data_IF_596587484712
#
_entry.id   IF_596587484712
#
_cell.length_a   1.000
_cell.length_b   1.000
_cell.length_c   1.000
_cell.angle_alpha   90.00
_cell.angle_beta   90.00
_cell.angle_gamma   90.00
#
_symmetry.space_group_name_H-M   'P 1'
#
loop_
_entity.id
_entity.type
_entity.pdbx_description
1 polymer ?
#
# COMPACT_ATOMS: atom_id res chain seq x y z
N UNK A 1 3.44 14.54 6.73
CA UNK A 1 2.16 14.98 5.71
C UNK A 1 0.97 14.48 5.92
N UNK A 2 -0.05 15.61 5.73
CA UNK A 2 -1.54 15.19 6.25
C UNK A 2 -2.24 15.34 4.55
N UNK A 3 -0.96 15.78 3.52
CA UNK A 3 -1.69 16.47 2.25
C UNK A 3 -2.17 15.37 1.35
N UNK A 4 -3.37 15.71 0.71
CA UNK A 4 -3.91 15.11 -0.30
C UNK A 4 -3.29 14.33 -1.05
N UNK A 5 -2.11 14.88 -1.64
CA UNK A 5 -0.89 14.62 -2.73
C UNK A 5 0.30 13.52 -2.32
N UNK A 6 -0.31 13.55 -1.04
CA UNK A 6 1.09 12.06 -0.43
C UNK A 6 0.59 10.89 0.18
N UNK A 7 1.31 9.86 -0.49
CA UNK A 7 1.46 8.55 -1.01
C UNK A 7 2.19 7.70 -0.14
N UNK A 8 2.57 8.46 0.41
CA UNK A 8 3.87 7.27 1.44
C UNK A 8 4.66 6.48 0.43
N UNK A 9 4.81 5.25 0.97
CA UNK A 9 5.28 4.10 0.73
C UNK A 9 4.76 3.87 -1.01
N UNK A 10 3.92 4.40 -1.73
CA UNK A 10 3.34 3.98 -2.96
C UNK A 10 4.59 3.47 -3.64
N UNK A 11 4.56 2.43 -4.10
CA UNK A 11 5.59 1.45 -5.65
C UNK A 11 5.02 2.44 -6.82
N UNK A 12 5.92 2.37 -7.52
CA UNK A 12 6.52 3.30 -9.11
C UNK A 12 5.53 2.44 -9.50
N UNK A 13 4.89 1.08 -9.73
CA UNK A 13 3.98 0.50 -10.53
C UNK A 13 2.19 1.08 -10.15
N UNK A 14 2.39 0.45 -9.07
CA UNK A 14 0.70 1.52 -8.38
C UNK A 14 0.50 2.82 -9.22
N UNK A 15 2.20 3.58 -9.01
CA UNK A 15 2.24 5.31 -8.80
C UNK A 15 1.66 5.28 -10.67
N UNK A 16 2.47 4.37 -11.37
CA UNK A 16 1.58 4.87 -12.77
C UNK A 16 0.23 4.67 -13.03
N UNK A 17 -0.21 3.36 -12.52
CA UNK A 17 -1.63 3.06 -12.75
C UNK A 17 -2.68 4.20 -11.88
N UNK A 18 -2.75 5.29 -11.12
CA UNK A 18 -3.28 6.25 -10.79
C UNK A 18 -3.21 7.22 -10.68
N UNK A 19 -2.17 7.90 -11.93
CA UNK A 19 -2.08 8.88 -12.90
C UNK A 19 -2.56 8.67 -13.97
N UNK A 20 -3.80 9.29 -14.45
CA UNK A 20 -4.62 8.88 -15.61
C UNK A 20 -4.26 10.16 -16.93
N UNK A 21 -4.83 11.39 -16.35
CA UNK A 21 -4.29 12.61 -17.01
C UNK A 21 -3.47 13.38 -16.77
N UNK A 22 -2.82 13.96 -17.79
CA UNK A 22 -1.74 14.99 -17.79
C UNK A 22 -1.96 15.95 -16.91
N UNK A 23 -0.93 15.98 -15.96
CA UNK A 23 -0.70 16.94 -14.56
C UNK A 23 -1.27 17.06 -13.37
N UNK A 24 -1.58 15.46 -13.23
CA UNK A 24 -2.17 14.59 -12.61
C UNK A 24 -0.72 14.22 -11.90
N UNK A 25 -0.66 14.16 -10.17
CA UNK A 25 0.46 14.23 -9.74
C UNK A 25 0.31 13.37 -8.50
N UNK A 26 1.25 12.80 -7.68
CA UNK A 26 1.46 12.82 -6.27
C UNK A 26 2.95 12.46 -5.73
N UNK A 27 2.87 12.98 -4.59
CA UNK A 27 4.36 12.74 -3.86
C UNK A 27 4.36 11.73 -2.89
N UNK A 28 5.47 10.51 -3.11
CA UNK A 28 5.96 9.47 -2.22
C UNK A 28 7.15 9.48 -2.31
N UNK A 29 7.18 8.07 -1.03
CA UNK A 29 8.80 8.55 -0.44
C UNK A 29 9.63 7.58 -2.03
N UNK A 30 10.58 8.23 -2.19
CA UNK A 30 12.13 7.65 -3.01
C UNK A 30 12.84 6.70 -2.47
N UNK A 31 13.68 5.86 -2.99
CA UNK A 31 14.69 5.56 -2.54
C UNK A 31 15.80 6.73 -2.72
N UNK A 32 16.32 6.66 -0.96
CA UNK A 32 17.37 7.29 -0.86
C UNK A 32 18.40 6.80 -1.23
N UNK A 33 19.04 7.88 -2.96
CA UNK A 33 19.77 7.06 -3.56
C UNK A 33 21.36 8.30 -3.44
N UNK A 34 21.89 8.83 -2.86
CA UNK A 34 23.26 9.38 -2.81
C UNK A 34 23.15 10.67 -2.09
N UNK A 35 24.67 11.41 -1.63
CA UNK A 35 24.21 12.63 -1.02
C UNK A 35 23.45 13.76 -1.60
N UNK A 36 22.88 14.28 -0.99
CA UNK A 36 21.63 15.77 -1.27
C UNK A 36 20.31 15.04 -1.77
N UNK A 37 20.13 13.75 -2.16
CA UNK A 37 18.65 13.22 -2.54
C UNK A 37 17.74 13.18 -1.21
N UNK A 38 16.73 13.60 -1.33
CA UNK A 38 15.64 13.85 -0.21
C UNK A 38 15.20 12.34 -0.47
N UNK A 39 14.65 11.89 0.76
CA UNK A 39 12.89 10.53 0.53
C UNK A 39 12.16 11.17 0.04
N UNK A 40 12.04 11.98 -0.76
CA UNK A 40 10.24 12.40 -1.37
C UNK A 40 10.98 12.83 -2.86
N UNK A 41 9.71 11.57 -3.62
CA UNK A 41 9.87 11.98 -5.33
C UNK A 41 8.41 12.45 -5.69
N UNK A 42 8.51 13.26 -6.81
CA UNK A 42 7.02 13.79 -7.18
C UNK A 42 7.02 12.96 -8.46
N UNK A 43 5.85 12.31 -8.67
CA UNK A 43 5.49 11.39 -10.03
C UNK A 43 4.43 12.56 -10.64
N UNK A 44 4.79 12.34 -12.02
CA UNK A 44 3.65 13.42 -12.94
C UNK A 44 3.28 12.77 -14.10
N UNK A 45 2.08 12.73 -14.45
CA UNK A 45 1.56 12.34 -15.95
C UNK A 45 2.35 13.70 -16.65
N UNK A 46 2.80 13.53 -17.61
CA UNK A 46 2.84 14.19 -18.86
C UNK A 46 3.15 13.56 -20.28
N UNK A 47 2.45 13.86 -20.80
CA UNK A 47 2.45 13.98 -22.44
C UNK A 47 2.33 12.00 -22.79
N UNK A 48 1.45 11.77 -21.87
CA UNK A 48 0.80 10.52 -21.89
C UNK A 48 2.21 9.55 -21.48
N UNK A 49 3.50 9.95 -20.39
CA UNK A 49 3.95 9.21 -19.85
C UNK A 49 4.23 9.24 -18.57
N UNK A 50 4.61 8.66 -17.51
CA UNK A 50 4.47 8.96 -15.94
C UNK A 50 6.02 9.43 -15.83
N UNK A 51 6.27 10.65 -15.51
CA UNK A 51 7.55 11.61 -14.51
C UNK A 51 7.81 10.98 -13.30
N UNK A 52 9.15 10.61 -12.59
CA UNK A 52 9.56 10.06 -11.23
C UNK A 52 10.34 11.05 -11.46
N UNK A 53 10.49 11.86 -10.21
CA UNK A 53 11.08 13.39 -10.50
C UNK A 53 12.08 13.20 -8.63
N UNK A 54 12.94 13.12 -8.65
CA UNK A 54 13.69 13.34 -6.74
C UNK A 54 13.47 14.74 -6.89
N UNK A 55 13.11 14.89 -5.43
CA UNK A 55 13.38 15.99 -4.53
C UNK A 55 14.71 16.07 -3.87
N UNK A 56 15.32 16.81 -4.07
CA UNK A 56 17.11 17.25 -3.66
C UNK A 56 16.83 18.32 -2.24
N UNK A 57 17.77 18.23 -1.79
CA UNK A 57 18.02 18.70 -0.79
C UNK A 57 19.55 19.98 -1.01
N UNK A 58 19.27 21.06 -0.44
CA UNK A 58 20.30 22.08 -0.89
C UNK A 58 21.49 22.10 0.09
N UNK A 59 22.24 22.55 0.56
CA UNK A 59 23.50 22.66 1.10
C UNK A 59 22.90 23.43 2.78
N UNK A 60 21.48 24.01 2.84
CA UNK A 60 20.67 24.21 4.16
C UNK A 60 19.30 23.80 4.09
N UNK A 61 19.83 22.14 3.96
CA UNK A 61 18.88 21.41 4.41
C UNK A 61 17.46 22.10 3.72
N UNK A 62 17.19 22.55 2.64
CA UNK A 62 16.00 22.97 2.09
C UNK A 62 15.78 22.19 1.07
N UNK A 63 14.31 22.17 0.46
CA UNK A 63 14.16 21.00 -0.59
C UNK A 63 13.55 22.00 -2.11
N UNK A 64 14.38 21.35 -3.06
CA UNK A 64 14.17 21.73 -4.56
C UNK A 64 14.13 20.68 -5.65
N UNK A 65 13.95 21.18 -6.73
CA UNK A 65 14.31 20.12 -7.94
C UNK A 65 14.79 20.93 -8.29
N UNK A 66 14.84 21.93 -9.81
CA UNK A 66 16.27 22.55 -10.45
C UNK A 66 15.16 24.37 -10.01
N UNK A 67 16.87 25.19 -9.76
CA UNK A 67 16.88 26.20 -9.08
C UNK A 67 15.87 26.33 -7.90
N UNK A 68 14.97 27.24 -7.35
CA UNK A 68 14.53 27.63 -5.97
C UNK A 68 14.65 26.63 -5.01
N UNK A 69 15.14 26.92 -3.69
CA UNK A 69 14.89 25.97 -2.56
C UNK A 69 13.79 26.47 -1.76
N UNK A 70 13.17 25.85 -1.37
CA UNK A 70 11.77 25.74 0.01
C UNK A 70 12.21 25.00 1.17
N UNK A 71 11.67 25.32 2.50
CA UNK A 71 11.96 25.57 3.70
C UNK A 71 11.25 23.82 4.06
N UNK A 72 9.92 23.84 3.15
CA UNK A 72 9.43 22.26 3.23
C UNK A 72 8.55 21.21 1.76
N UNK A 73 8.21 20.39 1.69
CA UNK A 73 7.92 19.83 0.47
C UNK A 73 6.61 20.36 0.20
N UNK A 74 5.64 20.73 1.13
CA UNK A 74 4.43 21.37 0.94
C UNK A 74 4.78 23.11 0.23
N UNK A 75 5.80 23.93 0.60
CA UNK A 75 5.99 24.89 0.14
C UNK A 75 6.47 24.94 -1.50
N UNK A 76 7.07 23.78 -1.71
CA UNK A 76 7.57 23.29 -3.29
C UNK A 76 6.67 23.67 -4.02
N UNK A 77 5.81 22.22 -3.14
CA UNK A 77 4.66 21.73 -4.67
C UNK A 77 3.63 22.86 -5.01
N UNK A 78 2.98 23.64 -3.79
CA UNK A 78 2.04 25.19 -4.15
C UNK A 78 2.88 26.57 -4.52
N UNK A 79 4.23 26.14 -4.76
CA UNK A 79 5.02 26.82 -6.04
C UNK A 79 4.75 26.79 -7.27
N UNK A 80 4.94 25.55 -7.47
CA UNK A 80 4.71 24.67 -9.06
C UNK A 80 3.43 24.47 -9.31
N UNK A 81 2.34 24.42 -8.51
CA UNK A 81 0.92 24.41 -8.47
C UNK A 81 0.68 25.75 -9.16
N UNK A 82 1.34 26.89 -8.25
CA UNK A 82 0.76 27.98 -8.39
C UNK A 82 1.39 28.98 -9.93
N UNK A 83 2.62 28.73 -9.88
CA UNK A 83 3.34 29.45 -10.89
C UNK A 83 3.16 28.57 -12.49
N UNK A 84 2.87 26.85 -12.70
CA UNK A 84 2.94 26.42 -13.49
C UNK A 84 4.20 26.38 -14.29
N UNK A 85 5.47 26.43 -13.24
CA UNK A 85 6.33 26.05 -14.04
C UNK A 85 6.69 24.67 -14.45
N UNK A 86 7.67 24.17 -15.13
CA UNK A 86 8.01 23.00 -15.30
C UNK A 86 9.13 22.64 -13.98
N UNK A 87 8.95 21.29 -13.89
CA UNK A 87 9.44 20.06 -12.89
C UNK A 87 11.12 20.37 -12.70
N UNK A 88 11.09 19.82 -13.52
CA UNK A 88 13.03 19.95 -14.47
C UNK A 88 12.67 20.42 -16.21
N UNK A 89 14.04 20.72 -16.95
CA UNK A 89 14.14 20.99 -18.16
C UNK A 89 14.29 19.53 -18.84
N UNK A 90 14.95 18.42 -18.35
CA UNK A 90 14.17 17.19 -18.68
C UNK A 90 12.80 16.69 -18.80
N UNK A 91 12.55 16.79 -17.89
CA UNK A 91 10.67 16.41 -17.98
C UNK A 91 9.86 17.36 -18.68
N UNK A 92 10.24 18.34 -18.84
CA UNK A 92 8.90 19.42 -19.32
C UNK A 92 7.69 19.12 -18.86
N UNK A 93 7.49 18.59 -17.41
CA UNK A 93 6.40 18.01 -16.87
C UNK A 93 5.95 19.18 -15.93
N UNK A 94 4.82 19.67 -16.14
CA UNK A 94 3.90 21.05 -15.14
C UNK A 94 2.77 20.00 -14.33
N UNK A 95 3.00 20.63 -13.31
CA UNK A 95 1.79 19.79 -11.92
C UNK A 95 0.53 20.75 -11.88
N UNK A 96 -0.08 19.78 -12.63
CA UNK A 96 -2.20 21.06 -12.68
C UNK A 96 -2.86 20.76 -11.32
N UNK A 97 -2.87 18.89 -10.94
CA UNK A 97 -3.58 18.71 -9.86
C UNK A 97 -3.92 17.65 -8.68
N UNK A 98 -3.45 17.18 -7.40
CA UNK A 98 -3.12 16.11 -7.00
C UNK A 98 -4.11 14.67 -7.43
N UNK A 99 -3.61 13.93 -7.51
CA UNK A 99 -4.29 12.24 -8.32
C UNK A 99 -5.34 12.38 -6.83
N UNK A 100 -6.71 11.96 -7.51
CA UNK A 100 -7.88 11.01 -6.47
C UNK A 100 -7.23 10.27 -5.37
N UNK A 101 -7.14 9.96 -4.38
CA UNK A 101 -7.03 8.54 -3.47
C UNK A 101 -8.14 8.14 -3.99
N UNK A 102 -6.96 6.55 -4.01
CA UNK A 102 -7.59 5.60 -4.27
C UNK A 102 -7.98 4.99 -2.75
N UNK A 103 -9.65 4.27 -3.03
CA UNK A 103 -10.46 3.85 -1.78
C UNK A 103 -9.76 2.49 -1.09
N UNK A 104 -8.38 1.92 -1.74
CA UNK A 104 -8.04 0.89 -1.42
C UNK A 104 -6.85 1.34 -0.11
N UNK A 105 -6.15 2.72 -0.26
CA UNK A 105 -5.33 3.43 0.44
C UNK A 105 -6.17 4.14 1.81
N UNK A 106 -5.78 3.30 3.01
CA UNK A 106 -6.32 3.63 3.98
C UNK A 106 -5.30 4.64 4.77
N UNK A 107 -5.59 5.87 5.53
CA UNK A 107 -5.04 6.02 6.53
C UNK A 107 -4.19 5.43 7.52
N UNK A 108 -3.46 5.20 8.08
CA UNK A 108 -2.89 4.87 8.92
C UNK A 108 -3.46 4.87 10.18
N UNK A 109 -4.08 6.24 10.31
CA UNK A 109 -4.46 6.62 11.63
C UNK A 109 -5.93 6.55 11.99
N UNK A 110 -6.62 5.57 10.84
CA UNK A 110 -7.87 5.02 10.86
C UNK A 110 -7.45 3.49 11.50
N UNK A 111 -5.95 3.16 11.68
CA UNK A 111 -5.78 1.62 12.49
C UNK A 111 -5.65 1.53 13.92
N UNK A 112 -6.32 0.66 14.84
CA UNK A 112 -5.80 0.71 16.09
C UNK A 112 -5.38 -0.48 16.41
N UNK A 113 -4.41 -1.47 16.79
CA UNK A 113 -3.72 -2.48 16.86
C UNK A 113 -4.08 -2.84 18.15
N UNK A 114 -4.89 -4.17 18.26
CA UNK A 114 -5.39 -4.77 19.35
C UNK A 114 -4.46 -5.86 20.07
N UNK A 115 -4.00 -6.98 19.09
CA UNK A 115 -3.35 -7.76 19.88
C UNK A 115 -2.44 -8.67 18.83
N UNK A 116 -1.25 -9.00 18.95
CA UNK A 116 -0.46 -9.81 17.94
C UNK A 116 -1.32 -11.26 17.78
N UNK A 117 -1.59 -11.79 16.75
CA UNK A 117 -2.25 -13.24 16.64
C UNK A 117 -1.32 -14.12 15.48
N UNK A 118 -0.28 -13.47 14.84
CA UNK A 118 0.42 -14.57 14.51
C UNK A 118 2.02 -13.97 13.94
N UNK A 119 2.97 -14.42 13.09
CA UNK A 119 4.23 -13.86 12.59
C UNK A 119 4.00 -14.79 11.41
N UNK A 120 4.43 -14.46 10.48
CA UNK A 120 4.90 -14.91 9.02
C UNK A 120 5.82 -14.43 8.11
N UNK A 121 6.01 -14.78 7.17
CA UNK A 121 7.71 -14.80 6.17
C UNK A 121 7.81 -12.86 6.15
N UNK A 122 6.80 -12.45 6.03
CA UNK A 122 6.75 -10.82 6.05
C UNK A 122 6.79 -10.16 7.26
N UNK A 123 6.62 -10.59 8.59
CA UNK A 123 6.56 -9.69 9.56
C UNK A 123 5.24 -10.23 10.47
N UNK A 124 4.50 -9.53 11.38
CA UNK A 124 4.02 -9.70 12.44
C UNK A 124 2.73 -9.62 11.77
N UNK A 125 1.41 -10.59 12.21
CA UNK A 125 -0.25 -10.50 12.04
C UNK A 125 -0.53 -10.08 13.43
N UNK A 126 -1.40 -8.80 13.30
CA UNK A 126 -2.03 -8.53 14.31
C UNK A 126 -3.31 -8.14 14.05
N UNK A 127 -4.69 -8.20 15.18
CA UNK A 127 -5.72 -8.31 15.46
C UNK A 127 -5.89 -6.74 15.51
N UNK A 128 -6.55 -5.88 15.08
CA UNK A 128 -6.99 -4.45 14.66
C UNK A 128 -8.25 -4.17 14.35
N UNK A 129 -8.42 -2.92 15.14
CA UNK A 129 -10.07 -1.95 14.50
C UNK A 129 -9.27 -1.27 13.45
N UNK A 130 -10.31 -1.12 12.38
CA UNK A 130 -10.61 -0.09 11.66
C UNK A 130 -11.90 0.30 11.12
N UNK A 131 -11.50 2.23 11.72
CA UNK A 131 -12.48 3.01 11.45
C UNK A 131 -12.39 3.55 10.33
N UNK A 132 -13.61 3.13 9.44
CA UNK A 132 -13.73 3.71 8.28
C UNK A 132 -14.34 5.57 8.48
N UNK A 133 -14.55 6.32 7.56
CA UNK A 133 -15.48 7.25 7.75
C UNK A 133 -17.00 6.93 7.39
N UNK A 134 -17.16 6.27 6.72
CA UNK A 134 -18.26 5.91 6.53
C UNK A 134 -19.08 4.75 7.19
N UNK A 135 -18.35 4.20 8.29
CA UNK A 135 -19.12 3.35 9.04
C UNK A 135 -18.69 3.53 10.52
N UNK A 136 -20.45 3.47 11.17
CA UNK A 136 -20.57 3.96 12.61
C UNK A 136 -19.81 3.05 13.65
N UNK A 137 -19.27 2.22 13.28
CA UNK A 137 -18.42 1.16 14.07
C UNK A 137 -16.75 0.73 13.33
N UNK A 138 -15.93 0.74 14.63
CA UNK A 138 -15.06 0.02 13.75
C UNK A 138 -14.95 -1.43 13.28
N UNK A 139 -14.48 -1.75 12.65
CA UNK A 139 -14.75 -3.10 12.14
C UNK A 139 -13.10 -4.31 12.53
N UNK A 140 -13.47 -5.03 12.58
CA UNK A 140 -12.27 -6.52 13.43
C UNK A 140 -11.80 -6.07 12.35
N UNK A 141 -10.18 -6.35 12.07
CA UNK A 141 -9.40 -6.96 10.91
C UNK A 141 -8.32 -7.39 11.25
N UNK A 142 -7.38 -8.31 10.66
CA UNK A 142 -6.08 -8.65 10.77
C UNK A 142 -5.01 -7.68 9.88
N UNK A 143 -4.14 -7.48 10.14
CA UNK A 143 -2.84 -6.19 10.25
C UNK A 143 -1.69 -7.08 9.86
N UNK A 144 -1.03 -7.62 8.58
CA UNK A 144 0.06 -8.07 8.15
C UNK A 144 1.15 -6.65 7.50
N UNK A 145 2.05 -7.08 8.44
CA UNK A 145 2.98 -5.97 8.62
C UNK A 145 4.22 -6.30 6.91
N UNK A 146 4.69 -5.28 6.50
CA UNK A 146 5.74 -5.33 6.00
C UNK A 146 7.13 -5.22 6.81
N UNK A 147 7.70 -6.02 7.57
CA UNK A 147 9.10 -5.67 8.31
C UNK A 147 10.03 -4.31 7.96
N UNK A 148 10.33 -3.62 9.00
CA UNK A 148 11.41 -2.77 8.60
C UNK A 148 12.48 -3.16 8.22
N UNK A 149 13.85 -2.23 7.80
CA UNK A 149 14.79 -2.17 7.91
C UNK A 149 15.54 -3.08 6.15
N UNK A 150 16.09 -3.99 6.57
CA UNK A 150 16.88 -4.22 5.30
C UNK A 150 16.20 -5.39 4.75
N UNK A 151 14.81 -5.39 4.51
CA UNK A 151 14.05 -6.51 3.88
C UNK A 151 14.56 -6.24 2.54
N UNK A 152 14.97 -7.03 1.69
CA UNK A 152 15.36 -6.89 0.30
C UNK A 152 14.08 -7.02 -0.63
N UNK A 153 14.46 -5.88 -1.94
CA UNK A 153 13.68 -5.72 -2.51
C UNK A 153 12.67 -6.48 -3.54
N UNK A 154 13.36 -7.47 -3.33
CA UNK A 154 12.71 -9.07 -3.61
C UNK A 154 11.49 -9.08 -2.71
N UNK A 155 11.24 -9.28 -1.31
CA UNK A 155 10.57 -9.70 -0.22
C UNK A 155 9.48 -8.42 -0.62
N UNK A 156 9.76 -7.53 -0.75
CA UNK A 156 8.97 -5.99 -0.50
C UNK A 156 8.29 -5.70 -2.08
N UNK A 157 8.79 -6.79 -2.86
CA UNK A 157 8.35 -6.23 -4.50
C UNK A 157 6.84 -7.24 -4.19
N UNK A 158 7.51 -9.00 -3.58
CA UNK A 158 6.23 -9.87 -3.57
C UNK A 158 4.89 -9.58 -2.44
N UNK A 159 5.47 -8.52 -1.33
CA UNK A 159 4.71 -8.04 -0.63
C UNK A 159 3.26 -6.98 -1.10
N UNK A 160 3.95 -5.66 -2.22
CA UNK A 160 2.83 -5.56 -3.08
C UNK A 160 2.41 -6.24 -3.92
N UNK A 161 3.62 -6.90 -4.57
CA UNK A 161 2.46 -8.24 -5.58
C UNK A 161 1.57 -9.24 -4.57
N UNK A 162 1.56 -9.56 -3.19
CA UNK A 162 0.42 -9.87 -2.55
C UNK A 162 -1.36 -8.81 -2.57
N UNK A 163 -0.61 -7.93 -1.91
CA UNK A 163 -1.56 -6.47 -2.26
C UNK A 163 -2.19 -6.67 -3.44
N UNK A 164 -1.90 -6.47 -4.54
CA UNK A 164 -2.33 -6.45 -5.94
C UNK A 164 -3.44 -7.57 -6.16
N UNK A 165 -2.63 -8.74 -6.13
CA UNK A 165 -3.21 -9.76 -5.82
C UNK A 165 -5.11 -9.71 -4.99
N UNK A 166 -4.62 -9.56 -3.65
CA UNK A 166 -6.07 -9.77 -3.04
C UNK A 166 -6.68 -8.64 -3.06
N UNK A 167 -6.52 -7.56 -3.72
CA UNK A 167 -7.27 -6.43 -3.90
C UNK A 167 -8.66 -6.78 -5.28
N UNK A 168 -7.61 -8.12 -6.02
CA UNK A 168 -8.60 -7.77 -7.36
C UNK A 168 -10.00 -9.36 -6.94
N UNK A 169 -9.49 -10.12 -5.53
CA UNK A 169 -10.02 -11.49 -4.94
C UNK A 169 -10.99 -11.24 -4.31
N UNK A 170 -12.27 -11.46 -4.72
CA UNK A 170 -13.60 -11.54 -3.98
C UNK A 170 -14.16 -12.71 -4.26
N UNK A 171 -15.00 -13.65 -2.92
CA UNK A 171 -15.16 -14.63 -2.50
C UNK A 171 -15.30 -15.38 -0.79
N UNK A 172 -16.46 -16.01 -0.98
CA UNK A 172 -16.76 -16.43 0.39
C UNK A 172 -15.32 -16.76 0.79
N UNK A 173 -15.28 -17.68 0.13
CA UNK A 173 -14.08 -18.99 0.64
C UNK A 173 -12.56 -18.08 0.12
N UNK A 174 -12.56 -16.88 -0.01
CA UNK A 174 -11.02 -16.16 0.38
C UNK A 174 -11.15 -15.50 1.03
N UNK A 175 -10.03 -14.60 1.77
CA UNK A 175 -9.75 -13.78 2.88
C UNK A 175 -9.72 -12.37 2.06
N UNK A 176 -10.88 -11.56 2.38
CA UNK A 176 -11.57 -10.49 1.63
C UNK A 176 -9.99 -9.31 2.04
N UNK A 177 -9.86 -8.76 0.92
CA UNK A 177 -8.94 -7.53 1.53
C UNK A 177 -9.49 -6.33 1.77
N UNK A 178 -9.62 -5.62 2.79
CA UNK A 178 -9.53 -4.15 3.19
C UNK A 178 -9.07 -2.99 2.99
N UNK A 179 -8.13 -3.10 2.82
CA UNK A 179 -6.99 -2.27 1.90
C UNK A 179 -5.62 -1.90 2.67
N UNK A 180 -4.53 -1.24 2.07
CA UNK A 180 -3.38 -1.02 2.42
C UNK A 180 -3.02 0.17 3.16
N UNK A 181 -2.26 0.42 4.23
CA UNK A 181 -1.84 1.57 4.74
C UNK A 181 -0.28 1.94 4.17
N UNK A 182 -0.03 3.44 3.91
CA UNK A 182 1.37 3.09 3.03
C UNK A 182 1.86 4.77 4.00
N UNK A 183 1.19 5.85 4.26
CA UNK A 183 1.52 6.84 5.17
C UNK A 183 2.86 6.72 6.08
N UNK A 184 2.80 5.72 6.64
CA UNK A 184 3.68 5.62 7.37
C UNK A 184 4.25 4.11 7.47
N UNK A 185 6.06 4.16 8.17
CA UNK A 185 6.13 2.81 8.28
C UNK A 185 6.32 2.20 9.55
N UNK A 186 5.86 1.15 9.47
CA UNK A 186 5.88 0.04 8.53
C UNK A 186 4.19 -0.03 7.68
N UNK A 187 4.63 -0.47 6.45
CA UNK A 187 3.58 -0.32 5.40
C UNK A 187 2.85 -1.77 5.92
N UNK A 188 1.18 -1.23 5.69
CA UNK A 188 0.18 -2.46 6.80
C UNK A 188 -0.33 -2.83 5.30
N UNK A 189 -0.47 -3.90 5.07
CA UNK A 189 -2.16 -4.55 4.92
C UNK A 189 -3.00 -5.07 5.64
N UNK A 190 -4.23 -4.41 5.07
CA UNK A 190 -5.58 -4.49 6.15
C UNK A 190 -6.16 -5.96 5.68
N UNK A 191 -6.61 -6.88 6.07
CA UNK A 191 -7.48 -8.00 5.36
C UNK A 191 -8.62 -8.37 6.25
N UNK A 192 -9.46 -9.31 6.28
CA UNK A 192 -10.63 -9.56 6.96
C UNK A 192 -10.13 -10.41 8.21
N UNK A 193 -10.74 -10.28 9.42
CA UNK A 193 -10.04 -11.04 10.39
C UNK A 193 -10.87 -12.57 10.55
N UNK A 194 -10.18 -13.40 10.18
CA UNK A 194 -10.71 -14.82 10.66
C UNK A 194 -10.48 -15.13 12.18
N UNK A 195 -11.66 -16.09 12.64
CA UNK A 195 -11.80 -16.40 14.09
C UNK A 195 -10.54 -17.53 14.49
N UNK A 196 -10.20 -18.46 13.60
CA UNK A 196 -8.75 -19.22 13.56
C UNK A 196 -8.27 -19.54 12.55
N UNK A 197 -6.71 -20.08 12.93
CA UNK A 197 -6.66 -20.67 11.48
C UNK A 197 -7.13 -22.56 11.78
N UNK A 198 -7.03 -22.66 10.13
CA UNK A 198 -7.92 -24.53 10.33
C UNK A 198 -6.71 -25.18 11.13
N UNK A 199 -5.33 -24.48 10.92
CA UNK A 199 -4.54 -26.01 11.96
C UNK A 199 -4.90 -25.75 13.55
N UNK A 200 -5.04 -24.28 13.60
CA UNK A 200 -5.72 -24.28 15.53
C UNK A 200 -6.71 -25.08 15.85
N UNK A 201 -7.83 -24.61 14.64
CA UNK A 201 -8.82 -25.18 15.13
C UNK A 201 -8.87 -26.90 15.14
N UNK A 202 -8.38 -27.14 14.18
CA UNK A 202 -8.28 -28.84 13.91
C UNK A 202 -7.44 -29.32 14.89
N UNK A 203 -6.47 -28.93 15.89
CA UNK A 203 -5.49 -29.21 17.31
C UNK A 203 -6.20 -28.72 17.96
N UNK A 204 -7.05 -27.93 18.58
CA UNK A 204 -7.72 -27.24 19.73
C UNK A 204 -8.68 -27.09 20.41
N UNK A 205 -9.75 -27.44 18.94
CA UNK A 205 -11.47 -27.38 19.52
C UNK A 205 -11.82 -28.53 19.75
N UNK A 206 -11.13 -29.90 19.53
CA UNK A 206 -11.31 -30.69 19.74
C UNK A 206 -11.84 -31.58 18.38
N UNK A 207 -12.52 -32.77 18.50
CA UNK A 207 -12.83 -33.99 17.50
C UNK A 207 -13.64 -33.28 16.22
N UNK A 208 -13.37 -33.04 15.30
CA UNK A 208 -13.83 -32.57 13.94
C UNK A 208 -14.76 -33.50 13.53
N UNK A 209 -16.68 -34.04 13.02
CA UNK A 209 -17.11 -35.01 12.84
C UNK A 209 -16.23 -35.02 10.87
N UNK A 210 -16.90 -36.02 10.47
CA UNK A 210 -16.36 -36.66 9.04
C UNK A 210 -17.43 -35.40 8.02
N UNK A 211 -19.08 -35.16 9.05
CA UNK A 211 -19.42 -34.32 7.79
C UNK A 211 -19.20 -33.00 7.69
N UNK A 212 -18.53 -32.69 9.13
CA UNK A 212 -17.53 -30.62 9.58
C UNK A 212 -16.45 -30.85 8.45
N UNK A 213 -16.09 -32.46 7.82
CA UNK A 213 -14.52 -32.01 7.46
C UNK A 213 -14.72 -32.02 6.05
N UNK A 214 -15.91 -32.56 5.66
CA UNK A 214 -16.38 -32.25 3.96
C UNK A 214 -16.82 -31.38 3.97
N UNK A 215 -17.36 -30.32 4.84
CA UNK A 215 -18.20 -29.22 4.33
C UNK A 215 -17.07 -28.22 4.64
N UNK A 216 -15.63 -28.67 4.96
CA UNK A 216 -14.33 -27.95 5.34
C UNK A 216 -13.49 -27.91 3.53
N UNK A 217 -13.63 -29.33 3.47
CA UNK A 217 -12.82 -29.40 2.11
C UNK A 217 -14.00 -28.84 0.98
N UNK A 218 -15.15 -29.10 0.90
CA UNK A 218 -15.86 -28.11 -0.01
C UNK A 218 -15.88 -26.84 -0.17
N UNK A 219 -15.29 -25.60 0.79
CA UNK A 219 -15.10 -24.29 1.06
C UNK A 219 -13.83 -24.32 0.70
N UNK A 220 -12.26 -24.65 0.71
CA UNK A 220 -11.53 -24.77 0.31
C UNK A 220 -11.35 -25.52 -1.03
N UNK A 221 -12.20 -26.38 -1.82
CA UNK A 221 -12.34 -26.79 -3.05
C UNK A 221 -12.81 -25.42 -3.81
N UNK A 222 -14.09 -24.72 -3.27
CA UNK A 222 -14.92 -23.57 -4.13
C UNK A 222 -13.94 -22.61 -3.94
N UNK A 223 -13.10 -22.08 -3.13
CA UNK A 223 -11.95 -21.20 -2.80
C UNK A 223 -10.42 -21.21 -3.80
N UNK A 224 -10.22 -22.17 -4.07
CA UNK A 224 -9.41 -22.82 -4.81
C UNK A 224 -10.05 -22.98 -6.67
N UNK A 225 -11.18 -23.24 -6.66
CA UNK A 225 -11.70 -23.27 -8.09
C UNK A 225 -11.86 -21.24 -8.60
N UNK A 226 -12.33 -20.82 -7.29
CA UNK A 226 -11.81 -18.88 -7.68
C UNK A 226 -10.87 -18.99 -8.26
N UNK A 227 -10.17 -19.46 -7.12
CA UNK A 227 -8.80 -18.53 -7.40
C UNK A 227 -7.42 -18.96 -8.89
N UNK A 228 -8.08 -20.36 -8.93
CA UNK A 228 -8.12 -20.72 -10.71
C UNK A 228 -8.29 -20.01 -11.58
N UNK A 229 -9.97 -19.60 -11.44
CA UNK A 229 -10.11 -19.06 -12.76
C UNK A 229 -9.88 -17.57 -12.60
N UNK A 230 -9.43 -16.54 -11.48
CA UNK A 230 -8.59 -15.44 -11.31
C UNK A 230 -7.14 -15.87 -12.09
N UNK A 231 -6.90 -16.78 -12.13
CA UNK A 231 -4.70 -16.81 -12.68
C UNK A 231 -4.44 -16.53 -11.58
N UNK A 232 -4.57 -17.11 -10.27
CA UNK A 232 -3.92 -16.93 -9.08
C UNK A 232 -3.51 -18.31 -8.42
N UNK A 233 -2.36 -18.49 -9.17
CA UNK A 233 -1.67 -19.55 -8.26
C UNK A 233 -1.20 -19.40 -6.83
N UNK A 234 -2.22 -20.02 -6.04
CA UNK A 234 -1.97 -20.18 -4.52
C UNK A 234 -0.33 -20.87 -4.50
N UNK A 235 0.68 -19.75 -4.21
CA UNK A 235 2.06 -20.80 -3.65
C UNK A 235 1.88 -21.03 -2.03
N UNK A 236 2.11 -22.01 -1.13
CA UNK A 236 1.97 -22.46 0.00
C UNK A 236 2.42 -21.50 1.18
N UNK A 237 2.96 -20.19 0.56
CA UNK A 237 4.10 -19.55 1.05
C UNK A 237 3.50 -18.46 1.23
N UNK A 238 2.31 -17.72 0.43
CA UNK A 238 1.62 -16.06 0.69
C UNK A 238 0.66 -16.13 1.98
N UNK A 239 0.02 -17.10 3.22
CA UNK A 239 -0.55 -16.38 4.08
C UNK A 239 0.52 -16.52 5.54
#
# INVERSE_FOLDING_TARGET
MQEEYYYGHLPRPDTEVLLLTDGEFLVRRGRQEGQGISQFCISVRSTGRCHHIAILRDTKNKYMLEGQSFPTVSDLISYYMRTKQRLTIESGAIIAKPVKRADWIIPNSYITLLKKIGEGTFGEVWKAELKMPKNVFPTLVAIKFLKLGNVPLAEKKTFYDECRRMRQLRHENVVRFKGVALDVEPVKLAMELCDNSMIYHLKNEGPVSPIRKTLYCVHIARGMEYLANENCIHRWDIM
#
